data_IF_174912721781
#
_entry.id   IF_174912721781
#
_cell.length_a   1.000
_cell.length_b   1.000
_cell.length_c   1.000
_cell.angle_alpha   90.00
_cell.angle_beta   90.00
_cell.angle_gamma   90.00
#
_symmetry.space_group_name_H-M   'P 1'
#
loop_
_entity.id
_entity.type
_entity.pdbx_description
1 polymer ?
#
# COMPACT_ATOMS: atom_id res chain seq x y z
N UNK A 1 -0.59 -28.19 -14.78
CA UNK A 1 -1.64 -27.70 -13.51
C UNK A 1 -0.66 -26.41 -13.21
N UNK A 2 -1.10 -25.06 -13.07
CA UNK A 2 -0.75 -23.94 -12.03
C UNK A 2 -0.13 -24.39 -11.17
N UNK A 3 0.62 -24.28 -10.22
CA UNK A 3 0.79 -24.25 -8.78
C UNK A 3 -0.14 -23.54 -8.01
N UNK A 4 -0.74 -23.59 -7.20
CA UNK A 4 -1.37 -22.60 -6.27
C UNK A 4 -0.07 -21.76 -5.61
N UNK A 5 -0.64 -20.73 -4.76
CA UNK A 5 0.54 -19.22 -4.37
C UNK A 5 -0.17 -19.62 -2.90
N UNK A 6 0.28 -19.57 -1.34
CA UNK A 6 -0.45 -19.80 -0.47
C UNK A 6 0.31 -18.28 0.21
N UNK A 7 -0.57 -17.62 1.27
CA UNK A 7 -0.34 -16.74 2.06
C UNK A 7 0.36 -17.25 3.51
N UNK A 8 1.35 -17.37 3.91
CA UNK A 8 1.69 -18.25 4.81
C UNK A 8 2.04 -17.10 6.38
N UNK A 9 2.05 -16.18 6.56
CA UNK A 9 2.06 -14.88 7.09
C UNK A 9 2.04 -13.75 6.40
N UNK A 10 1.79 -12.29 7.11
CA UNK A 10 1.47 -11.08 6.39
C UNK A 10 1.73 -10.70 7.99
N UNK A 11 2.92 -9.87 7.88
CA UNK A 11 3.71 -8.99 9.09
C UNK A 11 3.98 -7.84 8.33
N UNK A 12 3.93 -6.56 9.38
CA UNK A 12 4.23 -5.34 9.27
C UNK A 12 4.86 -4.31 10.44
N UNK A 13 5.54 -3.27 10.25
CA UNK A 13 5.73 -2.58 11.45
C UNK A 13 4.80 -1.64 11.48
N UNK A 14 4.62 -1.15 12.83
CA UNK A 14 3.82 0.72 12.94
C UNK A 14 4.59 1.26 12.22
N UNK A 15 3.87 2.40 11.68
CA UNK A 15 3.98 3.68 10.76
C UNK A 15 4.54 4.63 11.34
N UNK A 16 5.67 5.15 11.41
CA UNK A 16 6.58 6.40 12.13
C UNK A 16 6.22 7.57 11.23
N UNK A 17 6.17 8.32 12.39
CA UNK A 17 5.85 9.94 11.34
C UNK A 17 6.92 10.07 10.01
N UNK A 18 6.79 10.60 8.85
CA UNK A 18 7.53 10.68 7.88
C UNK A 18 7.96 12.93 8.23
N UNK A 19 9.23 12.56 9.19
CA UNK A 19 9.31 13.70 9.27
C UNK A 19 10.23 13.25 10.57
N UNK A 20 11.48 14.18 10.61
CA UNK A 20 12.41 14.56 10.84
C UNK A 20 12.13 14.42 12.67
N UNK A 21 11.13 14.39 13.20
CA UNK A 21 11.21 14.26 14.40
C UNK A 21 9.74 12.88 14.40
N UNK A 22 9.97 12.44 13.69
CA UNK A 22 8.89 11.10 13.80
C UNK A 22 9.72 9.65 14.53
N UNK A 23 9.27 9.04 15.19
CA UNK A 23 9.85 8.06 16.15
C UNK A 23 10.31 6.65 15.20
N UNK A 24 10.61 6.95 13.88
CA UNK A 24 11.28 6.00 12.84
C UNK A 24 12.26 6.29 12.20
N UNK A 25 12.56 7.83 12.29
CA UNK A 25 13.48 8.59 11.19
C UNK A 25 15.17 8.24 11.63
N UNK A 26 15.25 8.13 13.41
CA UNK A 26 16.77 7.20 13.52
C UNK A 26 16.66 6.06 13.25
N UNK A 27 15.57 4.97 12.50
CA UNK A 27 15.83 3.70 11.89
C UNK A 27 16.30 3.46 10.98
N UNK A 28 17.07 2.64 10.09
CA UNK A 28 17.35 2.59 8.85
C UNK A 28 16.45 1.95 8.36
N UNK A 29 16.01 2.12 7.25
CA UNK A 29 15.14 1.28 6.08
C UNK A 29 15.63 -0.33 6.10
N UNK A 30 16.96 -0.35 6.08
CA UNK A 30 17.46 -1.79 5.87
C UNK A 30 16.92 -2.46 7.61
N UNK A 31 17.34 -1.78 8.54
CA UNK A 31 16.77 -2.40 9.93
C UNK A 31 15.22 -2.59 10.30
N UNK A 32 14.36 -2.19 9.86
CA UNK A 32 13.15 -2.57 9.35
C UNK A 32 12.62 -3.64 8.82
N UNK A 33 13.38 -4.23 7.70
CA UNK A 33 12.93 -5.16 6.65
C UNK A 33 13.62 -6.31 7.89
N UNK A 34 15.28 -5.84 8.28
CA UNK A 34 15.63 -6.98 8.72
C UNK A 34 15.09 -7.27 10.23
N UNK A 35 14.01 -6.46 10.73
CA UNK A 35 13.42 -7.09 11.93
C UNK A 35 12.17 -7.78 11.78
N UNK A 36 11.83 -7.40 9.91
CA UNK A 36 10.31 -8.29 10.04
C UNK A 36 10.85 -9.81 9.82
N UNK A 37 12.25 -10.01 8.84
CA UNK A 37 12.94 -11.26 8.37
C UNK A 37 13.33 -12.06 9.89
N UNK A 38 13.92 -11.63 10.96
CA UNK A 38 13.91 -11.93 12.26
C UNK A 38 12.45 -12.69 12.81
N UNK A 39 11.62 -12.17 12.67
CA UNK A 39 10.26 -12.12 13.21
C UNK A 39 9.21 -13.31 12.46
N UNK A 40 9.60 -13.14 11.13
CA UNK A 40 9.35 -14.35 10.11
C UNK A 40 10.02 -15.71 11.18
N UNK A 41 11.24 -15.78 11.11
CA UNK A 41 11.90 -17.12 11.15
C UNK A 41 11.67 -17.26 12.73
N UNK A 42 11.08 -16.48 13.88
CA UNK A 42 10.94 -16.38 15.43
C UNK A 42 8.69 -17.24 15.11
N UNK A 43 8.58 -17.03 13.87
CA UNK A 43 7.34 -17.81 14.39
C UNK A 43 7.24 -18.71 13.36
N UNK A 44 7.89 -19.09 12.44
CA UNK A 44 8.53 -20.29 11.78
C UNK A 44 10.02 -21.32 12.12
N UNK A 45 10.27 -21.53 13.57
CA UNK A 45 10.80 -21.39 14.11
C UNK A 45 11.97 -23.31 13.52
N UNK A 46 11.24 -24.01 12.57
CA UNK A 46 11.04 -25.31 12.47
C UNK A 46 11.45 -24.81 10.57
N UNK A 47 11.26 -23.81 9.89
CA UNK A 47 11.71 -23.33 8.66
C UNK A 47 12.93 -23.37 8.69
N UNK A 48 13.62 -24.41 7.44
CA UNK A 48 15.34 -24.18 7.26
C UNK A 48 15.35 -22.96 6.22
N UNK A 49 16.21 -21.56 6.74
CA UNK A 49 16.52 -20.36 6.53
C UNK A 49 16.86 -20.71 4.76
N UNK A 50 17.25 -21.35 4.43
CA UNK A 50 17.75 -22.07 2.99
C UNK A 50 16.34 -22.67 2.47
N UNK A 51 15.42 -22.56 2.37
CA UNK A 51 14.14 -22.67 1.84
C UNK A 51 13.79 -21.34 1.02
N UNK A 52 14.23 -20.32 1.70
CA UNK A 52 14.13 -18.90 1.21
C UNK A 52 14.28 -19.19 -0.32
N UNK A 53 14.13 -18.66 -0.76
CA UNK A 53 14.54 -18.84 -2.41
C UNK A 53 14.73 -17.31 -2.83
N UNK A 54 14.17 -16.61 -3.13
CA UNK A 54 14.00 -14.90 -2.82
C UNK A 54 13.18 -14.01 -1.81
N UNK A 55 13.76 -12.72 -1.75
CA UNK A 55 13.24 -11.72 -1.65
C UNK A 55 12.71 -10.70 -2.53
N UNK A 56 11.57 -10.26 -2.67
CA UNK A 56 11.20 -9.31 -3.83
C UNK A 56 10.17 -8.01 -2.42
N UNK A 57 11.21 -7.06 -2.75
CA UNK A 57 10.90 -5.66 -1.88
C UNK A 57 10.66 -4.68 -2.73
N UNK A 58 9.27 -4.09 -2.52
CA UNK A 58 8.88 -2.38 -3.31
C UNK A 58 9.56 -1.71 -2.55
N UNK A 59 10.05 -0.68 -3.73
CA UNK A 59 10.91 0.33 -3.00
C UNK A 59 10.81 1.77 -3.46
N UNK A 60 10.10 2.56 -3.55
CA UNK A 60 9.67 4.10 -4.86
C UNK A 60 10.89 4.75 -4.82
N UNK A 61 11.56 5.17 -3.67
CA UNK A 61 12.66 5.92 -4.28
C UNK A 61 13.83 5.56 -3.44
N UNK A 62 14.02 4.18 -4.63
CA UNK A 62 15.31 3.97 -4.45
C UNK A 62 17.09 4.54 -4.58
N UNK A 63 17.00 5.41 -3.22
CA UNK A 63 17.98 6.31 -2.97
C UNK A 63 19.00 6.17 -2.03
N UNK A 64 19.58 6.67 -1.44
CA UNK A 64 20.24 6.56 -0.12
C UNK A 64 20.52 5.18 0.77
N UNK A 65 20.04 5.38 2.03
CA UNK A 65 19.56 3.86 2.48
C UNK A 65 19.04 3.61 2.03
N UNK A 66 17.75 3.29 1.18
CA UNK A 66 16.96 2.45 1.03
C UNK A 66 17.23 1.91 -0.75
N UNK A 67 18.86 2.59 -1.50
CA UNK A 67 19.13 1.94 -2.53
C UNK A 67 19.88 1.14 -2.68
N UNK A 68 20.67 0.10 -3.55
CA UNK A 68 21.12 -0.44 -4.39
C UNK A 68 20.90 -2.19 -3.56
N UNK A 69 19.62 -2.34 -4.09
CA UNK A 69 19.04 -3.75 -4.09
C UNK A 69 18.59 -3.84 -2.51
N UNK A 70 18.30 -3.05 -1.92
CA UNK A 70 17.56 -3.38 -0.42
C UNK A 70 17.68 -4.81 0.01
N UNK A 71 16.85 -5.31 -1.27
CA UNK A 71 16.18 -6.43 -0.37
C UNK A 71 17.62 -8.02 -0.66
N UNK A 72 18.28 -7.57 -1.26
CA UNK A 72 19.43 -8.46 -1.15
C UNK A 72 20.79 -8.61 0.10
N UNK A 73 20.24 -7.13 0.37
CA UNK A 73 21.43 -6.45 1.54
C UNK A 73 20.70 -6.65 3.03
N UNK A 74 19.10 -6.76 2.72
CA UNK A 74 18.65 -6.99 4.16
C UNK A 74 19.05 -8.36 4.28
N UNK A 75 18.79 -9.66 3.07
CA UNK A 75 18.83 -10.72 3.57
C UNK A 75 20.20 -11.17 4.25
N UNK A 76 21.29 -10.50 3.61
CA UNK A 76 22.34 -10.74 4.27
C UNK A 76 22.54 -10.16 5.44
N UNK A 77 22.13 -8.57 6.18
CA UNK A 77 22.32 -8.40 7.15
C UNK A 77 21.03 -9.38 7.94
N UNK A 78 20.32 -10.07 7.58
CA UNK A 78 19.67 -10.97 8.83
C UNK A 78 20.02 -11.87 9.04
N UNK A 79 21.33 -12.54 8.53
CA UNK A 79 22.24 -13.52 8.47
C UNK A 79 21.19 -14.88 8.01
N UNK A 80 20.62 -14.07 6.59
CA UNK A 80 20.22 -15.37 5.70
C UNK A 80 20.92 -16.41 5.34
N UNK A 81 21.08 -17.59 4.67
CA UNK A 81 22.20 -18.55 3.39
C UNK A 81 22.36 -17.15 2.65
N UNK A 82 23.60 -17.42 2.12
CA UNK A 82 24.16 -17.16 1.13
C UNK A 82 23.68 -17.21 -0.53
N UNK A 83 22.90 -18.61 -0.24
CA UNK A 83 21.38 -18.87 -1.51
C UNK A 83 20.27 -18.01 -1.27
N UNK A 84 20.02 -17.43 -0.54
CA UNK A 84 19.04 -16.49 -0.62
C UNK A 84 18.95 -15.31 -1.29
N UNK A 85 18.69 -14.96 -2.40
CA UNK A 85 18.51 -13.82 -3.53
C UNK A 85 17.78 -12.68 -3.30
N UNK A 86 17.55 -11.87 -3.65
CA UNK A 86 16.85 -10.56 -3.45
C UNK A 86 16.73 -9.42 -4.83
N UNK A 87 15.76 -9.26 -4.72
CA UNK A 87 15.23 -8.02 -5.73
C UNK A 87 14.47 -6.58 -5.35
N UNK A 88 14.06 -5.75 -5.97
CA UNK A 88 14.25 -4.44 -5.57
C UNK A 88 13.42 -4.05 -7.16
N UNK A 89 12.00 -3.77 -6.47
CA UNK A 89 11.03 -3.23 -7.64
C UNK A 89 10.19 -2.00 -7.24
N UNK A 90 9.95 -1.44 -8.05
CA UNK A 90 9.06 0.11 -8.44
C UNK A 90 7.81 0.02 -9.12
N UNK A 91 6.72 0.03 -8.47
CA UNK A 91 5.44 0.21 -9.79
C UNK A 91 4.53 1.50 -8.24
N UNK A 92 5.61 2.45 -8.31
CA UNK A 92 5.22 3.58 -7.02
C UNK A 92 3.76 3.10 -6.02
N UNK A 93 3.25 3.86 -5.82
CA UNK A 93 2.05 3.22 -4.48
C UNK A 93 1.67 2.19 -4.66
N UNK A 94 2.13 1.19 -5.24
CA UNK A 94 1.82 -0.36 -5.38
C UNK A 94 2.68 -1.05 -5.16
N UNK A 95 4.00 -0.89 -5.45
CA UNK A 95 4.89 -1.29 -5.22
C UNK A 95 5.34 -2.62 -4.15
N UNK A 96 4.74 -2.69 -2.97
CA UNK A 96 4.56 -3.33 -2.31
C UNK A 96 3.25 -5.06 -2.35
N UNK A 97 2.32 -4.69 -3.13
CA UNK A 97 1.24 -5.03 -3.76
C UNK A 97 1.68 -5.91 -5.02
N UNK A 98 2.48 -5.44 -6.04
CA UNK A 98 3.51 -5.75 -7.08
C UNK A 98 4.18 -6.76 -6.46
N UNK A 99 5.24 -6.29 -5.32
CA UNK A 99 6.02 -7.52 -4.82
C UNK A 99 5.38 -8.78 -4.65
N UNK A 100 4.22 -8.54 -3.68
CA UNK A 100 3.44 -9.88 -3.82
C UNK A 100 3.14 -10.73 -4.43
N UNK A 101 2.28 -9.93 -5.82
CA UNK A 101 2.10 -10.87 -6.96
C UNK A 101 2.84 -10.95 -7.96
N UNK A 102 4.60 -10.86 -7.69
CA UNK A 102 5.35 -11.02 -8.37
C UNK A 102 5.99 -12.29 -7.84
N UNK A 103 6.04 -12.49 -6.43
CA UNK A 103 6.17 -14.04 -5.60
C UNK A 103 5.02 -14.89 -5.75
N UNK A 104 3.85 -14.66 -5.62
CA UNK A 104 2.86 -15.19 -6.55
C UNK A 104 2.44 -16.15 -7.65
N UNK A 105 3.53 -14.80 -8.57
CA UNK A 105 3.88 -15.43 -10.03
C UNK A 105 4.74 -16.57 -10.10
N UNK A 106 6.07 -16.64 -9.51
CA UNK A 106 7.37 -17.23 -9.46
C UNK A 106 7.03 -18.55 -8.68
N UNK A 107 6.20 -18.29 -7.63
CA UNK A 107 5.77 -19.70 -7.04
C UNK A 107 5.04 -20.42 -7.91
N UNK A 108 3.75 -19.78 -8.55
CA UNK A 108 2.53 -20.53 -9.27
C UNK A 108 3.87 -21.25 -10.42
N UNK A 109 4.55 -20.40 -10.79
CA UNK A 109 4.99 -21.07 -11.87
C UNK A 109 6.06 -22.32 -11.93
N UNK A 110 6.20 -22.36 -10.60
CA UNK A 110 7.23 -23.76 -10.18
C UNK A 110 8.84 -23.01 -10.02
N UNK A 111 9.21 -21.51 -10.25
CA UNK A 111 10.67 -21.11 -10.05
C UNK A 111 10.95 -21.34 -8.81
N UNK A 112 10.07 -20.90 -8.11
CA UNK A 112 10.65 -20.57 -6.60
C UNK A 112 9.37 -21.21 -5.41
N UNK A 113 9.98 -21.77 -4.79
CA UNK A 113 9.22 -22.44 -3.43
C UNK A 113 8.23 -21.53 -2.52
N UNK A 114 9.23 -21.12 -2.18
CA UNK A 114 8.95 -20.03 -0.91
C UNK A 114 10.05 -18.47 -1.25
N UNK A 115 9.23 -17.37 -1.32
CA UNK A 115 9.36 -15.76 -1.39
C UNK A 115 9.10 -15.35 -0.35
N UNK A 116 9.26 -14.39 0.15
CA UNK A 116 8.95 -13.35 1.44
C UNK A 116 8.98 -11.89 0.43
N UNK A 117 7.98 -11.78 -0.05
CA UNK A 117 7.49 -10.42 -0.55
C UNK A 117 6.63 -9.46 0.15
N UNK A 118 7.17 -8.23 -0.27
CA UNK A 118 6.62 -6.84 0.96
C UNK A 118 7.19 -5.75 0.28
N UNK A 119 7.60 -4.55 1.17
CA UNK A 119 8.45 -3.71 0.98
C UNK A 119 8.86 -2.54 1.64
N UNK A 120 9.38 -1.52 1.67
CA UNK A 120 9.51 -0.69 2.31
C UNK A 120 9.99 0.81 2.26
N UNK A 121 9.31 1.81 2.71
CA UNK A 121 9.33 3.22 2.50
C UNK A 121 10.26 3.84 3.78
N UNK A 122 11.33 4.67 3.77
CA UNK A 122 11.16 5.93 4.67
C UNK A 122 11.21 6.92 4.20
N UNK A 123 9.91 7.70 4.48
CA UNK A 123 10.11 9.03 3.68
C UNK A 123 10.40 10.02 4.65
N UNK A 124 10.96 9.77 5.61
CA UNK A 124 11.40 10.65 6.88
C UNK A 124 12.81 11.21 5.96
N UNK A 125 13.63 10.03 5.82
CA UNK A 125 14.69 10.00 5.53
C UNK A 125 15.45 10.18 4.22
N UNK A 126 14.31 9.61 3.03
CA UNK A 126 14.42 10.06 1.78
C UNK A 126 12.96 10.36 1.62
N UNK A 127 12.86 11.66 1.05
CA UNK A 127 11.76 12.31 0.54
C UNK A 127 11.25 11.67 -1.18
N UNK A 128 9.90 11.98 -1.22
CA UNK A 128 9.43 11.85 -2.01
C UNK A 128 9.81 12.48 -3.38
N UNK A 129 9.73 11.81 -4.17
CA UNK A 129 10.39 12.28 -5.96
C UNK A 129 11.91 12.65 -5.55
N UNK A 130 12.63 12.08 -4.43
CA UNK A 130 14.03 12.51 -4.58
C UNK A 130 14.65 12.10 -5.92
N UNK A 131 14.07 10.34 -6.34
CA UNK A 131 14.97 9.48 -7.16
C UNK A 131 14.40 10.22 -8.54
N UNK A 132 13.87 11.54 -9.09
CA UNK A 132 13.85 12.25 -9.82
C UNK A 132 13.19 11.12 -11.39
N UNK A 133 13.53 11.79 -12.44
CA UNK A 133 12.45 10.75 -13.40
C UNK A 133 12.51 12.02 -14.50
N UNK A 134 11.99 11.40 -15.95
CA UNK A 134 11.90 12.10 -17.17
C UNK A 134 10.61 12.34 -16.90
N UNK A 135 9.49 11.82 -16.58
CA UNK A 135 8.13 12.10 -16.08
C UNK A 135 7.84 13.26 -15.79
N UNK A 136 8.54 14.11 -14.45
CA UNK A 136 8.23 14.81 -13.70
C UNK A 136 9.15 15.90 -13.85
N UNK A 137 10.80 15.60 -14.59
CA UNK A 137 11.68 16.64 -14.74
C UNK A 137 12.46 17.02 -15.89
N UNK A 138 11.78 16.24 -17.08
CA UNK A 138 12.20 16.57 -18.13
C UNK A 138 10.66 17.55 -19.04
N UNK A 139 10.91 18.72 -19.10
CA UNK A 139 9.57 19.64 -19.74
C UNK A 139 8.88 19.15 -20.59
N UNK A 140 9.83 18.20 -21.98
CA UNK A 140 8.79 17.83 -22.83
C UNK A 140 8.47 16.85 -22.40
N UNK A 141 8.88 15.69 -22.00
CA UNK A 141 8.11 14.67 -21.47
C UNK A 141 6.76 15.07 -20.62
N UNK A 142 7.14 15.97 -19.74
CA UNK A 142 5.85 16.02 -19.02
C UNK A 142 4.88 16.80 -19.16
N UNK A 143 4.96 17.73 -20.96
CA UNK A 143 4.48 18.22 -21.52
C UNK A 143 3.19 16.70 -21.95
N UNK A 144 4.04 16.16 -22.98
CA UNK A 144 3.60 15.65 -24.20
C UNK A 144 2.64 14.12 -23.25
N UNK A 145 3.01 14.10 -21.94
CA UNK A 145 2.52 13.02 -21.05
C UNK A 145 1.15 13.16 -20.18
N UNK A 146 0.99 15.15 -20.33
CA UNK A 146 -0.39 15.73 -19.53
C UNK A 146 0.23 15.40 -17.98
N UNK A 147 1.34 15.69 -17.65
CA UNK A 147 1.82 15.73 -15.87
C UNK A 147 1.07 16.44 -15.25
N UNK A 148 0.50 15.64 -14.21
CA UNK A 148 -0.07 16.92 -13.18
C UNK A 148 0.25 16.41 -12.22
N UNK A 149 0.69 16.77 -11.03
CA UNK A 149 0.79 16.32 -9.70
C UNK A 149 -0.59 15.72 -8.77
N UNK A 150 -0.46 14.30 -8.07
CA UNK A 150 -1.56 13.55 -8.11
C UNK A 150 -2.76 14.11 -7.05
N UNK A 151 -2.39 15.49 -6.42
CA UNK A 151 -3.47 15.83 -5.75
C UNK A 151 -4.53 16.62 -6.65
N UNK A 152 -4.15 16.72 -7.75
CA UNK A 152 -4.81 17.77 -8.95
C UNK A 152 -5.52 16.59 -9.72
N UNK A 153 -5.20 15.76 -9.35
CA UNK A 153 -6.14 14.23 -10.32
C UNK A 153 -6.78 13.86 -8.79
N UNK A 154 -6.75 13.90 -7.98
CA UNK A 154 -7.55 13.90 -6.67
C UNK A 154 -8.69 14.67 -6.70
N UNK A 155 -8.40 16.10 -6.81
CA UNK A 155 -9.26 17.49 -6.78
C UNK A 155 -9.83 17.34 -8.12
N UNK A 156 -9.64 16.91 -9.21
CA UNK A 156 -10.17 16.40 -10.77
C UNK A 156 -11.51 15.73 -10.43
N UNK A 157 -11.15 14.44 -9.72
CA UNK A 157 -11.84 13.25 -9.67
C UNK A 157 -13.22 13.83 -8.21
N UNK A 158 -13.06 14.59 -7.56
CA UNK A 158 -13.73 15.47 -6.76
C UNK A 158 -14.41 16.22 -7.20
N UNK A 159 -14.43 17.24 -8.31
CA UNK A 159 -14.92 17.93 -9.69
C UNK A 159 -16.10 17.06 -9.72
N UNK A 160 -15.28 16.38 -10.68
CA UNK A 160 -16.20 15.66 -11.90
C UNK A 160 -17.29 14.42 -10.93
N UNK A 161 -16.91 14.44 -10.09
CA UNK A 161 -17.84 13.24 -9.42
C UNK A 161 -18.95 13.88 -8.37
N UNK A 162 -18.28 15.57 -8.26
CA UNK A 162 -19.49 16.36 -7.35
C UNK A 162 -19.11 16.17 -5.78
N UNK A 163 -18.01 15.67 -5.46
CA UNK A 163 -17.81 15.44 -4.16
C UNK A 163 -17.63 16.73 -3.39
N UNK A 164 -17.81 16.98 -2.77
CA UNK A 164 -17.67 18.67 -1.84
C UNK A 164 -16.82 18.55 -0.76
N UNK A 165 -16.14 19.21 -0.62
CA UNK A 165 -15.34 19.29 0.75
C UNK A 165 -16.09 18.85 2.34
N UNK A 166 -17.27 18.65 2.50
CA UNK A 166 -17.37 17.84 3.46
C UNK A 166 -17.50 16.05 3.21
N UNK A 167 -18.03 15.88 1.77
CA UNK A 167 -17.81 14.45 1.97
C UNK A 167 -16.49 13.58 1.93
N UNK A 168 -15.47 14.26 1.46
CA UNK A 168 -14.22 13.82 1.66
C UNK A 168 -13.54 14.02 2.42
N UNK A 169 -14.14 14.70 3.85
CA UNK A 169 -13.96 15.13 5.84
C UNK A 169 -15.03 14.67 6.31
N UNK A 170 -16.01 13.88 5.96
CA UNK A 170 -16.65 12.67 6.30
C UNK A 170 -16.36 11.31 6.47
N UNK A 171 -15.40 11.55 4.69
CA UNK A 171 -14.56 9.70 4.41
C UNK A 171 -13.30 10.11 5.83
N UNK A 172 -12.44 10.73 5.61
CA UNK A 172 -11.50 10.84 6.52
C UNK A 172 -11.70 10.54 7.68
N UNK A 173 -12.70 11.47 8.97
CA UNK A 173 -13.15 11.11 9.45
C UNK A 173 -13.52 9.89 10.21
N UNK A 174 -14.18 8.61 9.02
CA UNK A 174 -14.19 7.42 9.32
C UNK A 174 -13.48 6.83 9.49
N UNK A 175 -12.45 7.08 8.09
CA UNK A 175 -11.07 6.38 8.58
C UNK A 175 -10.43 6.43 9.43
N UNK A 176 -10.06 7.52 10.42
CA UNK A 176 -9.97 7.84 11.73
C UNK A 176 -10.26 7.24 12.60
N UNK A 177 -11.84 6.92 12.75
CA UNK A 177 -12.75 6.63 13.38
C UNK A 177 -12.49 5.07 13.96
N UNK A 178 -12.51 4.42 12.32
CA UNK A 178 -11.63 2.44 12.24
C UNK A 178 -10.91 2.89 12.85
N UNK A 179 -9.50 3.33 12.36
CA UNK A 179 -8.23 3.11 12.78
C UNK A 179 -8.13 3.12 14.26
N UNK A 180 -8.78 4.00 15.08
CA UNK A 180 -8.85 4.15 16.29
C UNK A 180 -9.51 3.12 17.35
N UNK A 181 -10.72 2.89 16.55
CA UNK A 181 -11.52 0.91 16.97
C UNK A 181 -10.61 -0.26 16.33
N UNK A 182 -9.88 0.02 15.36
CA UNK A 182 -9.16 -1.53 15.06
C UNK A 182 -7.60 -1.26 16.05
N UNK A 183 -7.31 -0.48 16.34
CA UNK A 183 -6.47 -0.18 17.62
C UNK A 183 -6.92 -0.46 19.09
N UNK A 184 -7.79 0.40 19.38
CA UNK A 184 -8.48 -0.66 20.85
C UNK A 184 -8.64 -1.86 20.79
N UNK A 185 -9.44 -2.65 19.81
CA UNK A 185 -9.99 -3.61 20.00
C UNK A 185 -8.85 -5.01 19.40
N UNK A 186 -7.20 -4.17 19.52
CA UNK A 186 -6.27 -5.41 18.83
C UNK A 186 -6.24 -5.85 17.82
N UNK A 187 -6.68 -5.07 16.61
CA UNK A 187 -7.31 -6.22 15.64
C UNK A 187 -6.08 -6.46 14.37
N UNK A 188 -4.87 -4.71 15.06
CA UNK A 188 -3.64 -5.27 14.71
C UNK A 188 -2.69 -6.13 15.22
N UNK A 189 -2.85 -6.62 17.12
CA UNK A 189 -2.21 -7.48 17.14
C UNK A 189 -1.14 -7.97 16.89
N UNK A 190 -1.67 -9.35 15.58
CA UNK A 190 -1.01 -10.16 14.72
C UNK A 190 -0.04 -10.03 14.15
N UNK A 191 -0.55 -8.65 13.16
CA UNK A 191 0.51 -8.42 11.96
C UNK A 191 1.69 -7.08 12.56
N UNK A 192 1.14 -6.36 13.58
CA UNK A 192 1.98 -5.13 14.00
C UNK A 192 3.36 -5.73 14.42
N UNK A 193 4.59 -5.64 14.26
CA UNK A 193 5.92 -6.18 14.82
C UNK A 193 6.03 -4.78 15.39
N UNK A 194 6.42 -4.61 16.53
CA UNK A 194 7.60 -3.18 17.31
C UNK A 194 8.59 -3.36 16.69
N UNK A 195 9.11 -1.68 16.24
CA UNK A 195 10.44 -1.85 16.05
C UNK A 195 11.01 -1.55 17.37
N UNK A 196 12.05 -2.17 17.30
CA UNK A 196 13.41 -2.25 18.18
C UNK A 196 14.52 -2.06 18.05
N UNK A 197 15.12 -1.02 19.01
CA UNK A 197 16.76 -0.75 18.87
C UNK A 197 17.52 -2.09 18.93
N UNK A 198 19.07 -1.77 18.95
CA UNK A 198 20.03 -2.73 18.81
C UNK A 198 19.95 -3.50 20.35
N UNK A 199 19.34 -2.86 21.21
CA UNK A 199 19.39 -2.96 22.71
C UNK A 199 18.47 -4.01 23.15
N UNK A 200 17.28 -3.72 22.26
CA UNK A 200 16.16 -4.79 22.39
C UNK A 200 14.85 -3.33 22.87
N UNK A 201 15.48 -2.50 23.00
CA UNK A 201 14.24 -1.11 23.55
C UNK A 201 13.44 -0.58 22.37
N UNK A 202 12.15 -0.78 22.65
CA UNK A 202 10.97 -0.63 21.75
C UNK A 202 10.95 0.88 21.58
N UNK A 203 11.31 1.16 19.97
CA UNK A 203 11.25 2.42 19.63
C UNK A 203 9.92 3.29 18.98
N UNK A 204 8.98 2.11 18.80
CA UNK A 204 7.71 1.97 18.16
C UNK A 204 7.53 0.66 18.25
N UNK A 205 5.99 1.23 19.09
CA UNK A 205 5.12 -0.37 18.84
C UNK A 205 3.52 -0.06 18.27
N UNK A 206 3.23 1.36 17.47
CA UNK A 206 1.86 1.55 17.53
C UNK A 206 2.10 2.28 15.95
N UNK A 207 1.01 2.46 15.14
CA UNK A 207 1.05 3.62 14.33
C UNK A 207 0.90 5.43 14.94
N UNK A 208 1.77 6.23 14.60
CA UNK A 208 2.48 7.42 15.42
C UNK A 208 0.93 8.39 14.18
N UNK A 209 0.63 8.29 13.18
CA UNK A 209 0.32 8.99 12.58
C UNK A 209 -1.63 9.13 12.90
N UNK A 210 -2.19 8.13 13.94
CA UNK A 210 -3.04 7.96 13.86
C UNK A 210 -3.87 8.80 15.09
N UNK A 211 -4.89 9.71 14.55
CA UNK A 211 -5.65 11.14 15.31
C UNK A 211 -6.98 10.86 15.66
N UNK A 212 -7.28 10.18 16.64
CA UNK A 212 -8.88 9.37 17.49
C UNK A 212 -9.08 10.62 17.84
N UNK A 213 -10.59 11.04 17.53
CA UNK A 213 -11.25 12.30 17.81
C UNK A 213 -11.44 13.33 16.69
N UNK A 214 -10.80 12.77 15.78
CA UNK A 214 -10.91 13.67 14.61
C UNK A 214 -12.83 13.54 14.00
N UNK A 215 -13.01 15.01 13.51
CA UNK A 215 -14.20 15.05 12.95
C UNK A 215 -13.92 15.95 11.70
N UNK A 216 -15.29 15.62 10.82
CA UNK A 216 -15.35 16.29 9.80
C UNK A 216 -15.13 18.20 9.95
N UNK A 217 -15.88 18.36 11.51
CA UNK A 217 -15.89 19.90 11.48
C UNK A 217 -14.23 20.03 12.05
N UNK A 218 -13.19 19.73 12.70
CA UNK A 218 -12.13 19.65 12.67
C UNK A 218 -11.47 19.57 11.73
N UNK A 219 -11.66 19.14 11.05
CA UNK A 219 -11.41 19.22 9.86
C UNK A 219 -11.18 20.62 8.67
N UNK A 220 -12.44 21.41 8.52
CA UNK A 220 -13.18 22.41 7.52
C UNK A 220 -12.16 23.23 7.68
N UNK A 221 -11.85 23.88 8.91
CA UNK A 221 -10.74 24.81 9.08
C UNK A 221 -9.33 24.82 8.28
N UNK A 222 -9.15 23.34 7.70
CA UNK A 222 -7.71 22.74 6.95
C UNK A 222 -7.61 23.58 5.35
N UNK A 223 -6.83 24.32 5.15
CA UNK A 223 -6.72 24.78 3.67
C UNK A 223 -6.22 24.00 2.91
N UNK A 224 -7.34 23.74 1.20
CA UNK A 224 -6.54 22.89 0.65
C UNK A 224 -5.30 23.03 0.29
N UNK A 225 -4.08 21.78 -0.08
CA UNK A 225 -3.04 21.45 -0.07
C UNK A 225 -2.45 21.85 -1.72
N UNK A 226 -3.33 21.90 -2.64
CA UNK A 226 -3.14 22.05 -4.01
C UNK A 226 -3.61 22.88 -4.97
N UNK A 227 -4.25 24.24 -4.01
CA UNK A 227 -4.62 25.65 -5.05
C UNK A 227 -3.49 25.92 -5.34
N UNK A 228 -2.61 26.38 -4.39
CA UNK A 228 -1.58 27.06 -4.94
C UNK A 228 -1.10 26.47 -6.18
N UNK A 229 -0.44 24.85 -5.88
CA UNK A 229 0.17 24.57 -7.41
C UNK A 229 -0.86 24.34 -8.03
N UNK A 230 -1.89 24.19 -8.18
CA UNK A 230 -3.01 24.38 -9.79
C UNK A 230 -3.00 25.16 -10.05
N UNK A 231 -3.42 26.55 -9.46
CA UNK A 231 -3.41 28.22 -10.23
C UNK A 231 -2.17 28.61 -10.24
N UNK A 232 -1.32 29.06 -8.97
CA UNK A 232 0.21 29.87 -9.85
C UNK A 232 1.02 28.60 -10.33
N UNK A 233 1.35 27.19 -10.34
CA UNK A 233 2.14 26.32 -10.50
C UNK A 233 1.40 25.93 -12.32
N UNK A 234 0.49 26.05 -12.69
CA UNK A 234 -0.37 25.98 -13.97
C UNK A 234 -1.01 24.57 -14.22
N UNK A 235 -1.18 23.75 -13.09
CA UNK A 235 -1.16 22.50 -13.16
C UNK A 235 -2.66 21.95 -13.50
N UNK A 236 -3.51 22.93 -13.04
CA UNK A 236 -5.07 23.28 -13.49
C UNK A 236 -5.26 23.16 -14.81
N UNK A 237 -4.56 24.58 -15.33
CA UNK A 237 -4.82 24.17 -16.61
C UNK A 237 -4.10 23.41 -17.76
N UNK A 238 -3.06 22.50 -17.35
CA UNK A 238 -2.62 21.03 -17.70
C UNK A 238 -3.66 20.39 -17.80
N UNK A 239 -4.57 20.15 -16.76
CA UNK A 239 -5.82 18.91 -16.54
C UNK A 239 -6.65 19.47 -17.35
N UNK A 240 -7.50 20.96 -17.34
CA UNK A 240 -8.15 21.22 -17.91
C UNK A 240 -8.09 21.06 -19.61
N UNK A 241 -6.85 21.02 -20.43
CA UNK A 241 -6.53 21.03 -21.66
C UNK A 241 -7.20 19.52 -22.06
N UNK A 242 -6.85 18.43 -21.34
CA UNK A 242 -7.88 17.25 -21.12
C UNK A 242 -8.83 17.08 -20.80
N UNK A 243 -9.46 17.82 -19.72
CA UNK A 243 -10.85 17.84 -18.94
C UNK A 243 -11.39 18.92 -19.86
N UNK A 244 -11.54 19.31 -20.77
CA UNK A 244 -12.00 20.75 -21.44
C UNK A 244 -13.32 20.77 -21.30
N UNK A 245 -14.34 19.88 -20.69
CA UNK A 245 -15.72 20.10 -20.18
C UNK A 245 -15.81 20.34 -19.05
N UNK A 246 -14.71 20.48 -18.28
CA UNK A 246 -14.65 21.30 -16.43
C UNK A 246 -14.28 22.52 -17.07
N UNK A 247 -14.84 23.40 -16.20
CA UNK A 247 -14.86 24.73 -15.68
C UNK A 247 -13.71 25.70 -15.56
N UNK A 248 -13.59 24.83 -13.76
CA UNK A 248 -12.76 25.02 -12.95
C UNK A 248 -12.57 23.66 -11.85
N UNK A 249 -11.16 23.43 -11.74
CA UNK A 249 -11.27 22.14 -10.58
C UNK A 249 -11.37 22.96 -8.95
N UNK A 250 -12.47 22.53 -8.51
CA UNK A 250 -12.25 22.26 -6.79
C UNK A 250 -11.78 21.78 -5.84
N UNK A 251 -11.03 22.82 -5.51
CA UNK A 251 -10.02 22.19 -4.58
C UNK A 251 -10.28 21.96 -2.93
N UNK A 252 -10.31 20.51 -2.76
CA UNK A 252 -10.94 20.05 -1.49
C UNK A 252 -9.95 18.87 -0.73
N UNK A 253 -9.35 18.67 -1.38
CA UNK A 253 -8.10 17.68 -0.33
C UNK A 253 -6.87 19.00 0.21
N UNK A 254 -6.66 18.24 1.53
CA UNK A 254 -5.79 18.67 2.46
C UNK A 254 -5.19 17.58 3.09
N UNK A 255 -3.98 17.57 3.80
CA UNK A 255 -3.43 16.98 5.00
C UNK A 255 -4.02 15.95 5.75
N UNK A 256 -5.08 16.67 6.28
CA UNK A 256 -6.58 16.01 7.44
C UNK A 256 -7.02 14.82 6.36
N UNK A 257 -7.24 14.77 4.78
CA UNK A 257 -8.34 14.23 3.75
C UNK A 257 -7.40 13.29 2.84
N UNK A 258 -5.52 13.44 2.84
CA UNK A 258 -4.93 12.75 2.31
C UNK A 258 -4.19 11.64 2.88
N UNK A 259 -3.35 10.74 2.56
CA UNK A 259 -2.72 9.74 3.03
C UNK A 259 -1.65 10.79 3.87
N UNK A 260 -1.25 9.63 5.16
CA UNK A 260 -0.11 10.45 5.76
C UNK A 260 1.14 9.83 5.16
N UNK A 261 2.36 11.03 5.44
CA UNK A 261 3.78 10.68 4.87
C UNK A 261 3.84 9.92 6.27
N UNK A 262 4.96 8.79 6.07
CA UNK A 262 5.40 7.71 6.67
C UNK A 262 6.45 6.74 6.82
N UNK A 263 7.15 6.35 7.83
CA UNK A 263 8.21 5.22 7.93
C UNK A 263 7.34 3.75 7.91
N UNK A 264 7.60 3.38 7.38
CA UNK A 264 7.84 1.35 7.15
C UNK A 264 7.49 0.08 6.22
N UNK A 265 7.97 -0.91 6.91
CA UNK A 265 8.13 -1.60 5.99
C UNK A 265 7.23 -3.08 6.66
N UNK A 266 6.68 -3.93 5.10
CA UNK A 266 5.91 -5.36 5.26
C UNK A 266 6.84 -6.29 4.98
N UNK A 267 6.68 -7.35 5.10
CA UNK A 267 6.74 -8.72 4.28
C UNK A 267 5.57 -10.09 4.85
N UNK A 268 5.71 -10.74 3.34
CA UNK A 268 4.43 -11.60 3.18
C UNK A 268 5.39 -12.78 3.27
N UNK A 269 5.44 -13.94 3.44
CA UNK A 269 5.75 -15.39 3.50
C UNK A 269 4.48 -16.07 2.45
N UNK A 270 5.08 -15.86 1.15
CA UNK A 270 4.37 -16.35 0.10
C UNK A 270 4.66 -18.56 -0.26
N UNK A 271 4.25 -19.06 -0.67
CA UNK A 271 5.07 -20.15 -0.68
C UNK A 271 4.10 -21.39 -1.74
N UNK A 272 4.77 -22.54 -2.03
CA UNK A 272 4.18 -23.72 -2.33
C UNK A 272 3.10 -23.98 -1.40
N UNK A 273 2.37 -25.19 -1.95
CA UNK A 273 1.61 -26.16 -1.17
C UNK A 273 3.12 -27.20 0.11
N UNK A 274 3.55 -27.81 -1.41
CA UNK A 274 4.60 -28.39 -0.48
C UNK A 274 5.46 -27.73 0.49
N UNK A 275 6.31 -26.60 0.11
CA UNK A 275 6.85 -25.83 1.30
C UNK A 275 5.81 -25.57 2.89
N UNK A 276 5.01 -25.55 2.47
CA UNK A 276 4.17 -25.71 3.83
C UNK A 276 3.87 -26.78 4.63
N UNK A 277 3.66 -28.16 3.64
CA UNK A 277 3.86 -28.97 4.30
C UNK A 277 5.25 -29.74 4.69
N UNK A 278 5.91 -29.54 3.93
CA UNK A 278 7.65 -29.92 4.22
C UNK A 278 7.90 -29.35 5.82
N UNK A 279 7.59 -27.59 5.76
CA UNK A 279 7.84 -27.26 7.18
C UNK A 279 7.03 -27.02 8.11
N UNK A 280 5.87 -27.11 8.05
CA UNK A 280 4.60 -27.43 8.91
C UNK A 280 3.87 -26.10 8.84
N UNK A 281 4.66 -25.53 8.06
CA UNK A 281 3.69 -23.85 7.46
C UNK A 281 1.87 -24.16 7.57
N UNK A 282 1.21 -23.22 8.37
CA UNK A 282 -0.18 -23.08 7.78
C UNK A 282 -0.80 -22.12 6.87
N UNK A 283 -1.12 -22.69 5.89
CA UNK A 283 -1.59 -21.43 5.09
C UNK A 283 -2.98 -20.73 5.62
N UNK A 284 -3.16 -19.56 5.68
CA UNK A 284 -3.76 -17.81 5.76
C UNK A 284 -4.09 -17.80 5.12
N UNK A 285 -3.98 -18.06 3.93
CA UNK A 285 -4.85 -17.56 2.50
C UNK A 285 -4.37 -17.56 1.33
N UNK A 286 -5.28 -17.78 0.06
CA UNK A 286 -4.47 -18.35 -0.90
C UNK A 286 -4.20 -16.69 -1.98
N UNK A 287 -3.42 -16.50 -2.74
CA UNK A 287 -3.58 -15.77 -3.90
C UNK A 287 -4.57 -16.10 -5.30
N UNK A 288 -5.75 -15.68 -5.26
CA UNK A 288 -6.61 -16.12 -6.36
C UNK A 288 -6.31 -15.56 -8.24
N UNK A 289 -6.00 -14.43 -7.88
CA UNK A 289 -6.04 -13.57 -8.85
C UNK A 289 -5.53 -12.38 -8.60
N UNK A 290 -4.40 -11.68 -9.50
CA UNK A 290 -3.72 -10.59 -9.48
C UNK A 290 -4.14 -9.92 -10.86
N UNK A 291 -4.02 -8.44 -11.34
CA UNK A 291 -4.28 -7.75 -12.42
C UNK A 291 -3.80 -6.41 -12.11
N UNK A 292 -2.98 -5.84 -12.94
CA UNK A 292 -2.55 -4.62 -13.50
C UNK A 292 -3.31 -3.69 -14.47
N UNK A 293 -3.08 -2.81 -14.36
CA UNK A 293 -4.08 -1.98 -15.47
C UNK A 293 -3.56 -0.89 -16.08
N UNK A 294 -3.39 -0.03 -16.90
CA UNK A 294 -3.13 1.76 -16.74
C UNK A 294 -4.27 2.62 -17.38
N UNK A 295 -4.75 3.81 -16.86
CA UNK A 295 -5.66 4.29 -16.79
C UNK A 295 -5.46 5.89 -17.58
N UNK A 296 -5.93 6.92 -17.50
CA UNK A 296 -5.47 8.11 -17.94
C UNK A 296 -4.55 8.46 -17.33
N UNK A 297 -3.51 8.76 -17.71
CA UNK A 297 -2.43 9.46 -16.36
C UNK A 297 -2.31 11.21 -15.97
N UNK A 298 -3.12 12.25 -16.36
CA UNK A 298 -3.74 13.04 -16.10
C UNK A 298 -4.48 13.65 -14.70
N UNK A 299 -5.37 12.28 -14.86
CA UNK A 299 -6.36 12.46 -13.68
C UNK A 299 -5.62 11.10 -12.67
N UNK A 300 -5.05 10.35 -13.31
CA UNK A 300 -3.85 9.73 -12.72
C UNK A 300 -4.46 8.03 -11.81
N UNK A 301 -5.64 8.50 -10.65
CA UNK A 301 -5.94 7.64 -10.03
C UNK A 301 -7.29 7.23 -9.78
N UNK A 302 -7.75 6.69 -11.19
CA UNK A 302 -8.86 6.04 -11.51
C UNK A 302 -8.72 4.59 -11.98
N UNK A 303 -7.04 4.04 -11.42
CA UNK A 303 -7.21 3.07 -12.22
C UNK A 303 -7.25 1.44 -11.32
N UNK A 304 -7.90 1.34 -9.81
CA UNK A 304 -8.36 0.54 -9.12
C UNK A 304 -9.68 0.04 -9.44
N UNK A 305 -10.38 0.61 -9.96
CA UNK A 305 -11.51 -0.44 -11.17
C UNK A 305 -11.26 -0.73 -11.80
N UNK A 306 -10.60 -0.56 -13.42
CA UNK A 306 -10.15 -1.22 -14.18
C UNK A 306 -9.58 -2.48 -13.91
N UNK A 307 -8.31 -2.53 -12.88
CA UNK A 307 -7.47 -3.50 -12.21
C UNK A 307 -8.72 -4.61 -11.48
N UNK A 308 -9.69 -4.06 -10.54
CA UNK A 308 -10.50 -4.56 -9.99
C UNK A 308 -11.06 -5.92 -11.19
N UNK A 309 -11.83 -5.54 -11.94
CA UNK A 309 -12.62 -5.53 -13.17
C UNK A 309 -12.13 -6.56 -13.28
N UNK A 310 -11.05 -6.42 -13.88
CA UNK A 310 -9.89 -7.52 -14.31
C UNK A 310 -9.41 -8.86 -13.51
N UNK A 311 -8.89 -8.47 -12.43
CA UNK A 311 -8.74 -9.71 -11.25
C UNK A 311 -10.01 -10.10 -11.12
N UNK A 312 -11.18 -9.75 -10.83
CA UNK A 312 -12.14 -10.65 -10.94
C UNK A 312 -12.65 -11.22 -11.67
N UNK A 313 -12.63 -11.06 -13.07
CA UNK A 313 -12.95 -11.89 -13.69
C UNK A 313 -11.98 -12.76 -14.52
N UNK A 314 -10.84 -12.60 -13.98
CA UNK A 314 -9.92 -13.18 -13.47
C UNK A 314 -9.93 -14.69 -12.66
N UNK A 315 -10.37 -14.17 -11.93
CA UNK A 315 -10.73 -15.50 -10.57
C UNK A 315 -12.60 -15.72 -11.06
N UNK A 316 -13.07 -15.48 -11.70
CA UNK A 316 -14.60 -15.76 -12.49
C UNK A 316 -15.49 -15.62 -10.68
N UNK A 317 -15.30 -14.61 -10.70
CA UNK A 317 -16.14 -13.57 -9.69
C UNK A 317 -16.62 -12.79 -9.76
N UNK A 318 -17.28 -12.46 -9.22
CA UNK A 318 -18.18 -10.86 -9.39
C UNK A 318 -17.75 -9.43 -8.13
N UNK A 319 -18.24 -8.68 -7.82
CA UNK A 319 -17.96 -7.70 -6.90
C UNK A 319 -18.47 -7.99 -5.29
N UNK A 320 -19.74 -8.80 -5.87
CA UNK A 320 -20.69 -9.36 -4.98
C UNK A 320 -20.19 -10.52 -4.13
N UNK A 321 -19.32 -11.25 -4.78
CA UNK A 321 -18.57 -12.13 -3.76
C UNK A 321 -18.14 -11.93 -2.77
N UNK A 322 -17.23 -10.59 -3.35
CA UNK A 322 -16.44 -10.26 -2.06
C UNK A 322 -17.06 -9.82 -1.21
N UNK A 323 -15.99 -10.28 -0.04
CA UNK A 323 -16.57 -9.95 1.55
C UNK A 323 -16.21 -8.49 2.07
N UNK A 324 -14.71 -8.70 1.61
CA UNK A 324 -13.78 -7.43 2.43
C UNK A 324 -12.88 -6.47 1.35
N UNK A 325 -12.63 -5.41 1.30
CA UNK A 325 -12.15 -4.60 0.59
C UNK A 325 -11.02 -3.63 0.99
N UNK A 326 -9.87 -3.75 0.70
CA UNK A 326 -8.84 -3.11 1.46
C UNK A 326 -8.48 -1.70 0.23
N UNK A 327 -8.82 -0.88 -0.21
CA UNK A 327 -8.13 0.07 -1.20
C UNK A 327 -7.52 1.70 -0.55
N UNK A 328 -6.20 1.41 -0.93
CA UNK A 328 -5.10 2.24 -0.46
C UNK A 328 -6.02 3.64 -0.67
N UNK A 329 -6.17 4.53 0.41
CA UNK A 329 -6.55 5.68 1.28
C UNK A 329 -5.37 7.11 0.58
N UNK A 330 -5.08 6.85 -1.13
CA UNK A 330 -4.32 7.78 -1.18
C UNK A 330 -4.75 9.59 -0.72
N UNK A 331 -5.77 9.37 -1.01
CA UNK A 331 -6.81 10.79 -1.04
C UNK A 331 -8.30 10.07 -0.64
N UNK A 332 -9.26 10.82 -0.10
CA UNK A 332 -10.60 10.46 -0.28
C UNK A 332 -11.47 10.03 -1.27
N UNK A 333 -11.42 11.58 -2.14
CA UNK A 333 -12.01 11.10 -3.57
C UNK A 333 -11.72 10.29 -3.69
N UNK A 334 -10.60 9.14 -3.86
CA UNK A 334 -10.04 7.98 -4.96
C UNK A 334 -10.45 6.72 -4.21
N UNK A 335 -11.06 7.14 -3.15
CA UNK A 335 -11.78 6.24 -2.41
C UNK A 335 -13.37 5.84 -2.60
N UNK A 336 -14.13 7.25 -2.21
CA UNK A 336 -15.41 7.65 -2.98
C UNK A 336 -15.80 7.32 -4.52
N UNK A 337 -15.25 7.45 -5.35
CA UNK A 337 -14.72 7.09 -6.68
C UNK A 337 -14.57 5.57 -7.08
N UNK A 338 -13.97 4.91 -6.29
CA UNK A 338 -13.44 3.53 -6.36
C UNK A 338 -15.22 2.95 -5.56
N UNK A 339 -15.61 3.21 -4.36
CA UNK A 339 -17.04 2.82 -3.92
C UNK A 339 -17.99 3.05 -5.20
N UNK A 340 -17.93 3.98 -5.93
CA UNK A 340 -19.44 4.50 -6.90
C UNK A 340 -18.69 3.97 -8.13
N UNK A 341 -17.65 3.95 -8.95
CA UNK A 341 -17.46 2.63 -9.85
C UNK A 341 -17.61 1.50 -9.60
N UNK A 342 -17.69 0.82 -8.68
CA UNK A 342 -17.90 -0.77 -8.00
C UNK A 342 -19.07 -0.65 -7.96
N UNK A 343 -20.27 0.18 -7.50
CA UNK A 343 -21.47 0.15 -6.45
C UNK A 343 -21.27 -0.50 -5.43
N UNK A 344 -20.17 -0.42 -4.70
CA UNK A 344 -20.26 -1.03 -3.23
C UNK A 344 -20.85 0.19 -2.33
N UNK A 345 -21.08 -0.29 -0.78
CA UNK A 345 -21.00 0.27 0.37
C UNK A 345 -19.59 0.33 1.26
N UNK A 346 -19.79 1.56 1.70
CA UNK A 346 -18.31 1.65 2.81
C UNK A 346 -18.27 0.77 3.76
N UNK A 347 -19.48 0.21 4.59
CA UNK A 347 -19.66 -1.22 5.45
C UNK A 347 -18.79 -2.40 4.97
N UNK A 348 -18.06 -2.45 3.60
CA UNK A 348 -17.54 -3.33 3.40
C UNK A 348 -15.79 -2.72 2.67
N UNK A 349 -15.28 -1.75 2.95
CA UNK A 349 -14.51 -1.02 2.59
C UNK A 349 -13.66 -0.30 3.40
N UNK A 350 -12.41 -0.49 3.77
CA UNK A 350 -11.27 -0.64 4.73
C UNK A 350 -11.52 -0.14 5.95
N UNK A 351 -12.45 -1.33 6.35
CA UNK A 351 -13.46 -1.97 7.74
C UNK A 351 -12.27 -1.42 9.20
N UNK A 352 -11.30 -1.59 8.71
CA UNK A 352 -9.95 -0.72 10.06
C UNK A 352 -9.18 0.64 9.80
N UNK A 353 -9.95 1.44 8.85
CA UNK A 353 -9.56 2.60 8.80
C UNK A 353 -8.33 2.35 7.34
N UNK A 354 -7.81 3.11 6.75
CA UNK A 354 -6.79 2.82 6.25
C UNK A 354 -5.91 4.51 6.14
N UNK A 355 -4.62 4.51 4.77
CA UNK A 355 -3.71 5.46 4.95
C UNK A 355 -3.24 6.69 5.39
N UNK A 356 -5.13 6.95 5.43
CA UNK A 356 -5.49 8.56 5.99
C UNK A 356 -5.19 8.69 7.26
N UNK A 357 -5.27 7.94 8.05
CA UNK A 357 -5.60 7.75 9.52
C UNK A 357 -4.24 6.87 9.90
N UNK A 358 -3.46 6.06 8.99
CA UNK A 358 -2.52 4.65 9.39
C UNK A 358 -1.06 5.74 8.95
N UNK A 359 -1.33 6.37 7.70
CA UNK A 359 0.05 6.48 6.87
C UNK A 359 -0.08 5.56 6.13
N UNK A 360 1.22 6.17 4.85
CA UNK A 360 1.20 5.67 3.22
C UNK A 360 2.78 5.13 2.83
N UNK A 361 3.41 4.60 3.54
CA UNK A 361 4.82 3.89 3.44
C UNK A 361 4.36 3.34 1.54
N UNK A 362 5.35 4.35 1.02
CA UNK A 362 4.77 4.01 -0.35
C UNK A 362 5.20 2.30 -0.88
N UNK A 363 6.12 2.02 -0.51
CA UNK A 363 6.80 0.54 -1.15
C UNK A 363 6.10 -0.34 -0.45
N UNK A 364 5.83 0.38 0.85
CA UNK A 364 5.14 -1.02 2.01
C UNK A 364 3.77 -0.95 1.69
N UNK A 365 2.93 -0.42 1.72
CA UNK A 365 1.57 -0.25 1.92
C UNK A 365 0.69 -1.26 1.08
N UNK A 366 1.18 -1.89 -0.08
CA UNK A 366 0.42 -2.81 -0.87
C UNK A 366 -0.04 -4.46 0.24
N UNK A 367 1.92 -4.66 0.71
CA UNK A 367 1.95 -5.80 1.73
C UNK A 367 1.34 -5.56 2.85
N UNK A 368 1.13 -4.15 3.09
CA UNK A 368 0.11 -4.28 4.55
C UNK A 368 -1.31 -4.08 4.83
N UNK A 369 -1.88 -3.61 3.93
CA UNK A 369 -3.09 -3.37 3.49
C UNK A 369 -3.35 -4.85 2.93
N UNK A 370 -2.97 -6.40 2.10
CA UNK A 370 -2.66 -7.46 1.86
C UNK A 370 -2.83 -8.08 3.44
N UNK A 371 -1.80 -8.19 4.29
CA UNK A 371 -2.45 -8.32 5.54
C UNK A 371 -3.12 -7.85 6.39
N UNK A 372 -4.04 -6.86 6.65
CA UNK A 372 -4.88 -6.29 7.35
C UNK A 372 -5.79 -6.55 6.34
N UNK A 373 -6.39 -7.20 5.18
CA UNK A 373 -7.51 -7.84 4.69
C UNK A 373 -7.67 -9.50 5.44
N UNK A 374 -6.66 -9.87 5.08
CA UNK A 374 -6.56 -11.75 5.50
C UNK A 374 -6.72 -11.24 7.21
N UNK A 375 -6.09 -10.58 8.13
CA UNK A 375 -6.47 -10.87 9.26
C UNK A 375 -8.29 -10.49 9.45
N UNK A 376 -8.66 -10.02 9.29
CA UNK A 376 -9.90 -9.13 9.23
C UNK A 376 -11.07 -10.37 8.41
N UNK A 377 -10.56 -11.02 7.27
CA UNK A 377 -11.24 -12.10 7.16
C UNK A 377 -11.28 -13.17 7.74
N UNK A 378 -10.55 -13.34 8.70
CA UNK A 378 -10.18 -14.81 9.44
C UNK A 378 -11.07 -14.24 10.69
N UNK A 379 -10.57 -12.67 11.13
CA UNK A 379 -11.63 -12.27 12.25
C UNK A 379 -12.93 -12.57 12.31
N UNK A 380 -13.52 -12.01 11.13
CA UNK A 380 -14.96 -12.47 10.83
C UNK A 380 -15.59 -13.43 9.92
N UNK A 381 -14.75 -14.72 9.96
CA UNK A 381 -14.82 -16.11 9.67
C UNK A 381 -15.72 -15.51 8.09
N UNK A 382 -15.26 -14.76 6.72
CA UNK A 382 -14.84 -14.35 5.74
C UNK A 382 -14.61 -14.90 4.72
N UNK A 383 -15.03 -14.82 3.65
CA UNK A 383 -13.86 -15.77 2.50
C UNK A 383 -13.11 -14.76 1.38
N UNK A 384 -13.45 -14.24 1.00
CA UNK A 384 -12.71 -13.74 -0.47
C UNK A 384 -12.48 -12.37 -0.03
N UNK A 385 -10.89 -11.66 -0.37
CA UNK A 385 -11.16 -10.07 0.17
C UNK A 385 -10.30 -9.80 -1.31
N UNK A 386 -10.31 -8.60 -1.40
CA UNK A 386 -9.75 -7.60 -2.44
C UNK A 386 -8.93 -6.49 -1.94
N UNK A 387 -7.75 -6.50 -2.37
CA UNK A 387 -6.74 -5.20 -2.45
C UNK A 387 -6.38 -4.63 -3.28
N UNK A 388 -6.76 -2.90 -3.69
CA UNK A 388 -6.58 -2.60 -5.01
C UNK A 388 -5.94 -1.14 -4.22
N UNK A 389 -5.07 -0.62 -5.58
CA UNK A 389 -4.25 0.79 -5.32
C UNK A 389 -4.34 1.36 -6.06
N UNK A 390 -4.89 2.85 -6.10
CA UNK A 390 -4.13 4.01 -7.23
C UNK A 390 -2.63 3.76 -7.09
N UNK A 391 -1.92 4.24 -8.56
CA UNK A 391 -0.18 3.61 -8.96
C UNK A 391 -0.37 5.45 -9.76
N UNK A 392 0.53 5.92 -9.24
CA UNK A 392 1.62 7.23 -10.07
C UNK A 392 1.34 6.63 -11.49
N UNK A 393 1.54 7.82 -12.26
CA UNK A 393 1.38 7.40 -13.55
C UNK A 393 0.18 6.76 -14.42
N UNK A 394 -1.12 6.79 -13.40
CA UNK A 394 -2.49 6.72 -14.13
C UNK A 394 -2.42 4.84 -14.55
N UNK A 395 -2.34 4.10 -13.18
CA UNK A 395 -2.27 2.65 -13.45
C UNK A 395 -3.17 2.61 -11.87
N UNK A 396 -3.37 1.13 -12.17
CA UNK A 396 -4.04 0.44 -10.60
C UNK A 396 -3.38 -0.89 -10.80
N UNK A 397 -3.32 -1.33 -9.45
CA UNK A 397 -3.14 -3.01 -9.31
C UNK A 397 -3.99 -3.38 -8.13
N UNK A 398 -4.85 -4.68 -8.64
CA UNK A 398 -6.09 -5.73 -7.87
C UNK A 398 -5.21 -6.64 -7.25
N UNK A 399 -5.85 -7.33 -6.66
CA UNK A 399 -5.08 -8.87 -5.59
C UNK A 399 -7.01 -9.04 -5.39
N UNK A 400 -6.39 -10.58 -5.61
CA UNK A 400 -8.03 -11.20 -4.89
C UNK A 400 -7.24 -12.53 -3.98
N UNK A 401 -7.63 -12.45 -2.77
CA UNK A 401 -7.50 -13.67 -1.65
C UNK A 401 -8.68 -13.77 -1.83
N UNK A 402 -8.19 -15.40 -1.23
CA UNK A 402 -9.29 -16.30 -0.39
C UNK A 402 -8.44 -17.01 1.25
N UNK A 403 -9.40 -16.83 2.05
CA UNK A 403 -8.82 -17.31 3.64
C UNK A 403 -9.48 -18.89 3.07
N UNK A 404 -8.21 -19.41 3.80
CA UNK A 404 -8.18 -20.93 4.18
C UNK A 404 -8.92 -21.31 5.46
#
# INVERSE_FOLDING_TARGET
MSTEAFVYDAIRTPRGRGKANGALHGTKPIDLVVGLIHEIQSRFPDLDPAAIDDIVLGVVSPLGDQGSDIARIAAIAAGLPDSVAGVQENRFCASGLEAVNLAAAKVRSGWEDLVLAGGVESMSRVPMGSDGGAWAMDPMTSFETGFAPQGIGADLIATIEGFSRRDVDEYAALSQERAAAAWKDGRFARSVVPVKDRNGLVVLDHDEHLRPGTTADSLAGLKPSFAAIGDVGGFDAVALQKYHWVEKIDHVHHAGNSSGIVDGAALVAIGSKEVGERYGLTPRARIVSAAVSGSEPTIMLTGPAPATRKALAKAGLTIDDIDLVEINEAFAGVVLRFVKDMGLTLDKVNVNGGAIALGHPLGATGAMILGTVIDELERRDQQFGLVTLCVGGGMGVATVVERI
#
